data_IF_877673305219
#
_entry.id   IF_877673305219
#
_cell.length_a   1.000
_cell.length_b   1.000
_cell.length_c   1.000
_cell.angle_alpha   90.00
_cell.angle_beta   90.00
_cell.angle_gamma   90.00
#
_symmetry.space_group_name_H-M   'P 1'
#
loop_
_entity.id
_entity.type
_entity.pdbx_description
1 polymer ?
#
# COMPACT_ATOMS: atom_id res chain seq x y z
N UNK A 1 -3.32 -23.90 -28.27
CA UNK A 1 -4.42 -24.30 -28.08
C UNK A 1 -4.81 -24.61 -26.48
N UNK A 2 -3.49 -24.53 -25.14
CA UNK A 2 -3.68 -25.03 -23.76
C UNK A 2 -3.67 -23.20 -23.37
N UNK A 3 -3.05 -22.50 -24.25
CA UNK A 3 -3.25 -20.69 -23.60
C UNK A 3 -5.40 -20.14 -23.65
N UNK A 4 -5.77 -20.61 -24.69
CA UNK A 4 -6.84 -20.58 -25.30
C UNK A 4 -7.83 -20.44 -24.13
N UNK A 5 -7.76 -21.47 -23.36
CA UNK A 5 -8.84 -22.36 -22.51
C UNK A 5 -8.40 -21.21 -21.59
N UNK A 6 -7.10 -21.61 -20.73
CA UNK A 6 -7.28 -20.08 -19.83
C UNK A 6 -7.49 -19.00 -19.69
N UNK A 7 -7.31 -18.59 -20.73
CA UNK A 7 -8.17 -16.64 -21.17
C UNK A 7 -9.66 -16.92 -21.12
N UNK A 8 -10.51 -18.31 -21.41
CA UNK A 8 -11.92 -18.27 -21.50
C UNK A 8 -12.41 -18.75 -20.15
N UNK A 9 -11.68 -18.87 -18.69
CA UNK A 9 -12.23 -19.37 -17.60
C UNK A 9 -12.90 -18.39 -16.91
N UNK A 10 -14.14 -18.38 -16.22
CA UNK A 10 -14.96 -16.94 -16.27
C UNK A 10 -14.17 -16.78 -14.45
N UNK A 11 -14.19 -15.41 -14.39
CA UNK A 11 -13.09 -15.54 -12.89
C UNK A 11 -14.11 -14.62 -12.10
N UNK A 12 -13.75 -14.60 -10.61
CA UNK A 12 -14.63 -13.52 -10.15
C UNK A 12 -13.84 -12.97 -8.74
N UNK A 13 -13.68 -11.62 -8.72
CA UNK A 13 -12.79 -10.98 -8.48
C UNK A 13 -13.14 -11.25 -6.22
N UNK A 14 -12.12 -11.70 -5.37
CA UNK A 14 -12.42 -11.70 -4.39
C UNK A 14 -13.43 -10.56 -3.78
N UNK A 15 -14.08 -10.38 -2.76
CA UNK A 15 -14.34 -9.54 -1.84
C UNK A 15 -13.93 -9.63 -0.02
N UNK A 16 -14.70 -8.60 0.36
CA UNK A 16 -14.31 -8.70 1.99
C UNK A 16 -15.61 -8.42 2.81
N UNK A 17 -15.67 -8.70 3.77
CA UNK A 17 -16.71 -8.69 4.52
C UNK A 17 -16.98 -7.15 5.31
N UNK A 18 -17.55 -6.28 4.43
CA UNK A 18 -17.71 -5.23 5.00
C UNK A 18 -18.49 -4.43 6.15
N UNK A 19 -19.20 -5.11 6.45
CA UNK A 19 -19.47 -5.48 7.97
C UNK A 19 -18.32 -5.23 9.20
N UNK A 20 -17.54 -6.29 8.99
CA UNK A 20 -16.40 -6.31 9.62
C UNK A 20 -15.23 -5.14 9.40
N UNK A 21 -14.89 -4.94 8.25
CA UNK A 21 -14.32 -4.37 7.89
C UNK A 21 -14.04 -2.40 7.72
N UNK A 22 -15.07 -2.04 7.25
CA UNK A 22 -16.03 -0.94 7.54
C UNK A 22 -16.87 -0.44 8.90
N UNK A 23 -17.61 -1.36 9.11
CA UNK A 23 -18.46 -0.98 10.69
C UNK A 23 -17.90 -1.32 11.66
N UNK A 24 -17.63 -2.73 11.92
CA UNK A 24 -17.39 -3.17 12.90
C UNK A 24 -15.54 -2.70 13.76
N UNK A 25 -14.95 -2.31 12.33
CA UNK A 25 -13.57 -2.13 13.10
C UNK A 25 -12.95 -0.28 12.78
N UNK A 26 -14.31 -0.03 11.91
CA UNK A 26 -14.10 1.72 11.89
C UNK A 26 -15.79 2.33 12.11
N UNK A 27 -15.91 2.61 14.03
CA UNK A 27 -17.45 2.56 14.05
C UNK A 27 -17.41 4.30 13.83
N UNK A 28 -16.55 4.55 13.83
CA UNK A 28 -16.28 6.82 13.53
C UNK A 28 -17.03 6.84 11.64
N UNK A 29 -16.41 6.46 11.20
CA UNK A 29 -16.46 5.69 9.71
C UNK A 29 -17.88 5.67 9.65
N UNK A 30 -18.35 4.43 10.23
CA UNK A 30 -19.83 3.84 10.20
C UNK A 30 -20.69 5.08 10.61
N UNK A 31 -20.51 5.47 11.34
CA UNK A 31 -21.54 6.69 12.08
C UNK A 31 -21.88 8.03 10.61
N UNK A 32 -20.37 8.21 10.07
CA UNK A 32 -20.35 9.12 8.96
C UNK A 32 -21.00 8.87 7.64
N UNK A 33 -21.50 7.58 7.75
CA UNK A 33 -21.54 7.09 6.08
C UNK A 33 -23.06 7.23 6.36
N UNK A 34 -23.48 6.53 7.71
CA UNK A 34 -24.92 6.37 7.93
C UNK A 34 -25.61 7.78 8.22
N UNK A 35 -24.80 8.81 8.51
CA UNK A 35 -24.99 10.20 8.49
C UNK A 35 -25.47 10.40 7.09
N UNK A 36 -24.70 10.57 6.30
CA UNK A 36 -24.66 11.06 4.87
C UNK A 36 -25.70 9.87 3.94
N UNK A 37 -26.06 8.87 4.20
CA UNK A 37 -26.48 8.65 2.94
C UNK A 37 -27.99 7.97 3.80
N UNK A 38 -28.44 8.71 4.98
CA UNK A 38 -29.53 8.46 5.64
C UNK A 38 -29.91 7.31 6.21
N UNK A 39 -29.50 6.55 6.14
CA UNK A 39 -29.37 4.94 6.96
C UNK A 39 -28.12 4.12 6.73
N UNK A 40 -28.59 2.74 7.28
CA UNK A 40 -27.21 1.76 7.58
C UNK A 40 -27.46 0.92 6.14
N UNK A 41 -28.16 0.83 5.55
CA UNK A 41 -28.81 -0.31 4.24
C UNK A 41 -27.44 -0.44 3.59
N UNK A 42 -26.46 0.20 3.48
CA UNK A 42 -25.22 -0.09 2.91
C UNK A 42 -24.85 -1.53 3.46
N UNK A 43 -25.09 -1.70 4.51
CA UNK A 43 -24.60 -2.82 5.41
C UNK A 43 -25.39 -4.12 4.16
N UNK A 44 -26.32 -4.29 3.83
CA UNK A 44 -27.04 -5.37 3.46
C UNK A 44 -27.01 -4.79 1.73
N UNK A 45 -26.47 -3.57 0.68
CA UNK A 45 -26.67 -3.10 -0.04
C UNK A 45 -25.18 -2.70 -0.04
N UNK A 46 -24.28 -2.77 0.01
CA UNK A 46 -22.83 -2.11 -0.33
C UNK A 46 -22.83 -1.06 -1.35
N UNK A 47 -23.27 -1.59 -2.89
CA UNK A 47 -23.32 -0.80 -3.46
C UNK A 47 -23.61 0.48 -2.96
N UNK A 48 -24.77 1.13 -2.46
CA UNK A 48 -25.48 2.16 -1.95
C UNK A 48 -24.25 3.13 -1.38
N UNK A 49 -22.75 2.54 -0.54
CA UNK A 49 -21.84 3.65 -0.67
C UNK A 49 -21.73 4.51 -1.85
N UNK A 50 -21.73 4.58 -2.93
CA UNK A 50 -21.71 5.01 -4.18
C UNK A 50 -22.43 6.37 -3.89
N UNK A 51 -23.42 6.64 -2.69
CA UNK A 51 -23.73 7.97 -2.52
C UNK A 51 -23.39 8.73 -1.42
N UNK A 52 -21.81 8.21 -1.22
CA UNK A 52 -21.06 9.37 -0.39
C UNK A 52 -20.59 10.37 -1.54
N UNK A 53 -20.25 9.91 -2.63
CA UNK A 53 -19.74 10.61 -3.84
C UNK A 53 -20.39 12.50 -3.96
N UNK A 54 -21.46 12.20 -3.32
CA UNK A 54 -22.35 13.13 -3.35
C UNK A 54 -22.09 14.44 -2.16
N UNK A 55 -21.14 13.81 -1.36
CA UNK A 55 -20.73 14.90 -0.30
C UNK A 55 -18.88 14.81 -0.22
N UNK A 56 -19.31 14.73 -1.58
CA UNK A 56 -17.01 14.94 -1.51
C UNK A 56 -16.71 16.09 -1.71
N UNK A 57 -17.12 16.80 -1.51
CA UNK A 57 -17.07 18.63 -1.90
C UNK A 57 -17.91 19.07 -0.35
N UNK A 58 -18.45 18.01 0.43
CA UNK A 58 -18.92 18.78 1.68
C UNK A 58 -17.86 19.26 2.55
N UNK A 59 -17.33 20.56 3.22
CA UNK A 59 -16.27 20.59 3.71
C UNK A 59 -16.88 20.23 5.22
N UNK A 60 -17.78 19.90 5.69
CA UNK A 60 -18.08 19.53 7.20
C UNK A 60 -17.96 17.80 7.13
N UNK A 61 -18.18 17.33 5.73
CA UNK A 61 -18.05 16.08 5.79
C UNK A 61 -16.89 15.68 5.59
N UNK A 62 -15.87 16.45 4.72
CA UNK A 62 -14.63 16.07 4.74
C UNK A 62 -13.52 16.38 6.05
N UNK A 63 -14.15 17.84 6.69
CA UNK A 63 -13.21 17.88 7.90
C UNK A 63 -14.06 16.78 9.00
N UNK A 64 -15.05 16.15 9.95
CA UNK A 64 -15.14 15.35 10.32
C UNK A 64 -14.47 13.68 9.79
N UNK A 65 -14.16 13.67 8.57
CA UNK A 65 -13.75 12.45 8.21
C UNK A 65 -12.21 12.44 8.39
N UNK A 66 -11.03 13.35 8.25
CA UNK A 66 -9.62 13.70 8.73
C UNK A 66 -10.12 13.52 10.45
N UNK A 67 -10.99 14.04 11.18
CA UNK A 67 -10.93 14.11 12.83
C UNK A 67 -10.73 12.14 12.53
N UNK A 68 -12.05 11.71 12.14
CA UNK A 68 -12.16 9.91 12.32
C UNK A 68 -10.43 9.47 11.97
N UNK A 69 -10.02 9.95 11.08
CA UNK A 69 -8.69 9.31 10.73
C UNK A 69 -7.78 9.81 11.53
N UNK A 70 -7.60 11.10 11.90
CA UNK A 70 -7.03 11.49 13.13
C UNK A 70 -6.98 10.26 14.64
N UNK A 71 -8.24 10.05 14.74
CA UNK A 71 -8.90 9.33 16.29
C UNK A 71 -8.15 8.32 15.38
N UNK A 72 -8.46 7.39 14.52
CA UNK A 72 -7.57 6.12 14.30
C UNK A 72 -6.57 5.98 14.14
N UNK A 73 -5.55 6.64 13.94
CA UNK A 73 -4.11 7.01 14.36
C UNK A 73 -3.37 7.06 15.40
N UNK A 74 -4.38 7.98 16.26
CA UNK A 74 -3.77 8.24 18.00
C UNK A 74 -4.16 6.77 18.80
N UNK A 75 -5.42 5.66 17.96
CA UNK A 75 -5.40 4.97 18.40
C UNK A 75 -4.86 3.40 18.29
N UNK A 76 -4.69 3.49 16.61
CA UNK A 76 -3.35 2.87 16.92
C UNK A 76 -2.55 3.40 16.83
N UNK A 77 -1.55 4.25 17.52
CA UNK A 77 -0.16 4.84 18.04
C UNK A 77 -0.26 4.68 19.52
N UNK A 78 -1.26 4.39 19.97
CA UNK A 78 -1.41 4.53 21.58
C UNK A 78 -1.52 2.58 21.83
N UNK A 79 -1.84 1.93 20.97
CA UNK A 79 -1.81 0.52 20.87
C UNK A 79 -0.42 -0.07 20.48
N UNK A 80 0.24 0.58 19.48
CA UNK A 80 1.28 0.20 19.14
C UNK A 80 2.37 0.59 20.40
N UNK A 81 1.98 1.88 21.59
CA UNK A 81 3.04 1.84 22.50
C UNK A 81 2.86 0.92 23.43
N UNK A 82 1.65 0.61 23.95
CA UNK A 82 1.56 -0.40 24.88
C UNK A 82 1.78 -2.13 24.52
N UNK A 83 1.78 -2.45 23.35
CA UNK A 83 2.31 -3.57 23.02
C UNK A 83 3.57 -3.49 22.40
N UNK A 84 4.45 -2.44 22.19
CA UNK A 84 5.87 -2.52 21.76
C UNK A 84 6.81 -1.68 21.89
N UNK A 85 6.24 -0.70 22.84
CA UNK A 85 6.94 0.57 23.10
C UNK A 85 7.25 1.47 22.72
N UNK A 86 6.85 1.43 20.77
CA UNK A 86 7.13 2.18 19.96
C UNK A 86 6.35 3.33 20.18
N UNK A 87 6.86 4.40 19.99
CA UNK A 87 5.96 5.87 19.85
C UNK A 87 5.80 6.19 18.29
N UNK A 88 4.62 5.80 17.73
CA UNK A 88 4.05 6.23 16.58
C UNK A 88 3.93 7.48 16.25
N UNK A 89 4.53 8.48 15.51
CA UNK A 89 4.18 9.57 15.02
C UNK A 89 2.98 9.62 14.53
N UNK A 90 1.51 10.21 15.28
CA UNK A 90 0.27 10.50 14.90
C UNK A 90 0.09 11.00 13.77
N UNK A 91 0.98 12.48 14.24
CA UNK A 91 0.47 13.31 13.00
C UNK A 91 0.87 13.52 11.61
N UNK A 92 1.92 12.33 11.33
CA UNK A 92 2.58 12.28 10.01
C UNK A 92 1.66 11.54 8.92
N UNK A 93 1.71 11.70 7.79
CA UNK A 93 0.84 10.43 6.91
C UNK A 93 1.10 8.72 7.57
N UNK A 94 0.48 7.98 7.80
CA UNK A 94 0.54 7.13 7.67
C UNK A 94 -0.02 5.68 6.58
N UNK A 95 1.48 5.73 5.55
CA UNK A 95 1.96 4.78 4.75
C UNK A 95 2.08 3.46 5.05
N UNK A 96 1.51 2.25 4.38
CA UNK A 96 1.50 1.51 5.12
C UNK A 96 1.43 0.40 3.47
N UNK A 97 2.66 -0.79 4.07
CA UNK A 97 2.55 -2.19 3.22
C UNK A 97 2.40 -3.21 4.45
N UNK A 98 1.34 -3.77 3.98
CA UNK A 98 0.86 -4.81 5.45
C UNK A 98 0.31 -5.95 4.53
N UNK A 99 1.12 -6.81 4.24
CA UNK A 99 1.26 -8.11 3.72
C UNK A 99 1.78 -8.96 4.01
N UNK A 100 1.79 -10.91 3.66
CA UNK A 100 2.73 -11.80 3.88
C UNK A 100 4.40 -11.24 2.69
N UNK A 101 5.20 -11.46 3.67
CA UNK A 101 6.44 -10.65 2.65
C UNK A 101 6.56 -12.01 1.78
N UNK A 102 6.94 -11.48 0.72
CA UNK A 102 7.47 -12.74 -0.59
C UNK A 102 8.20 -11.46 -1.67
N UNK A 103 8.99 -11.96 -2.25
CA UNK A 103 9.87 -10.88 -2.98
C UNK A 103 9.04 -10.75 -4.01
N UNK A 104 8.04 -10.92 -5.25
CA UNK A 104 7.62 -10.64 -5.98
C UNK A 104 6.33 -9.10 -5.47
N UNK A 105 6.13 -9.00 -3.95
CA UNK A 105 5.15 -7.63 -3.37
C UNK A 105 5.86 -6.87 -3.22
N UNK A 106 7.30 -7.13 -3.55
CA UNK A 106 8.59 -5.58 -3.70
C UNK A 106 8.46 -4.89 -1.98
N UNK A 107 8.10 -5.40 -1.36
CA UNK A 107 8.69 -4.88 0.15
C UNK A 107 10.23 -4.28 0.14
N UNK A 108 11.05 -4.76 -0.50
CA UNK A 108 12.44 -4.51 -0.79
C UNK A 108 12.35 -2.91 -1.64
N UNK A 109 11.53 -2.75 -2.79
CA UNK A 109 11.34 -1.68 -3.19
C UNK A 109 11.11 -0.61 -2.58
N UNK A 110 9.87 -1.01 -1.54
CA UNK A 110 9.85 0.26 -0.53
C UNK A 110 10.42 0.93 -0.03
N UNK A 111 11.64 -0.11 0.95
CA UNK A 111 12.75 0.30 1.85
C UNK A 111 13.83 0.90 0.55
N UNK A 112 13.68 0.36 -0.58
CA UNK A 112 15.01 1.54 -1.58
C UNK A 112 13.90 2.93 -1.44
N UNK A 113 12.67 3.10 -1.83
CA UNK A 113 12.60 4.96 -1.54
C UNK A 113 12.26 5.08 -0.24
N UNK A 114 12.30 4.24 0.87
CA UNK A 114 12.53 4.84 2.46
C UNK A 114 14.34 5.29 2.39
N UNK A 115 14.96 4.27 1.72
CA UNK A 115 16.51 4.62 2.02
C UNK A 115 16.57 6.27 0.92
N UNK A 116 16.12 6.08 -0.28
CA UNK A 116 16.24 7.38 -1.35
C UNK A 116 15.97 8.49 -0.27
N UNK A 117 14.41 8.60 0.45
CA UNK A 117 14.22 9.61 1.30
C UNK A 117 15.25 10.04 2.38
N UNK A 118 15.68 9.20 3.22
CA UNK A 118 16.73 9.69 3.45
C UNK A 118 18.41 10.08 3.26
N UNK A 119 18.50 9.65 2.08
CA UNK A 119 19.69 10.33 1.34
C UNK A 119 19.24 11.89 0.93
N UNK A 120 17.93 12.27 0.50
CA UNK A 120 17.03 13.36 -0.40
C UNK A 120 17.48 14.53 1.15
N UNK A 121 16.93 13.67 2.39
CA UNK A 121 17.29 14.89 3.51
C UNK A 121 18.26 14.99 4.22
N UNK A 122 19.56 13.98 3.84
CA UNK A 122 20.77 14.45 4.30
C UNK A 122 21.29 15.31 3.38
N UNK A 123 21.01 15.52 2.25
CA UNK A 123 21.52 16.32 1.03
C UNK A 123 20.79 17.57 1.10
N UNK A 124 19.19 18.05 0.98
CA UNK A 124 18.80 18.91 1.93
C UNK A 124 18.57 18.70 3.13
N UNK A 125 18.67 19.30 4.53
CA UNK A 125 17.49 18.72 5.39
C UNK A 125 16.67 19.99 5.36
N UNK A 126 16.53 21.14 5.05
CA UNK A 126 15.61 21.89 5.08
C UNK A 126 14.74 22.20 3.90
N UNK A 127 14.46 21.00 3.04
CA UNK A 127 13.87 20.97 1.89
C UNK A 127 12.07 21.27 2.52
N UNK A 128 11.52 20.99 2.25
CA UNK A 128 9.77 21.13 2.12
C UNK A 128 9.79 19.47 2.03
N UNK A 129 9.68 19.09 3.51
CA UNK A 129 9.01 17.42 3.69
C UNK A 129 7.87 17.42 4.32
N UNK A 130 6.60 16.66 3.77
CA UNK A 130 5.55 16.28 4.19
C UNK A 130 5.54 14.81 5.03
N UNK A 131 6.02 15.15 6.66
CA UNK A 131 5.75 13.83 7.56
C UNK A 131 4.86 12.59 7.21
N UNK A 132 5.76 12.06 7.13
CA UNK A 132 5.47 10.38 6.72
C UNK A 132 6.22 9.04 7.78
N UNK A 133 5.44 8.11 7.70
CA UNK A 133 5.75 7.42 8.57
C UNK A 133 5.23 5.72 8.33
N UNK A 134 6.39 5.20 7.23
CA UNK A 134 6.29 3.97 6.84
C UNK A 134 5.71 2.46 8.00
N UNK A 135 4.99 2.31 7.49
CA UNK A 135 4.43 0.63 8.33
C UNK A 135 4.36 -0.58 7.96
N UNK A 136 4.98 -1.34 8.42
CA UNK A 136 5.33 -2.51 7.60
C UNK A 136 4.74 -3.69 8.32
N UNK A 137 4.17 -4.59 7.63
CA UNK A 137 3.50 -5.59 9.06
C UNK A 137 3.68 -7.11 7.92
N UNK A 138 4.55 -7.80 8.67
CA UNK A 138 4.97 -8.85 7.49
C UNK A 138 4.96 -9.93 8.27
N UNK A 139 4.76 -11.19 7.72
CA UNK A 139 5.33 -12.84 7.80
C UNK A 139 5.89 -13.71 6.26
N UNK A 140 7.54 -14.15 6.93
CA UNK A 140 7.57 -14.76 6.01
C UNK A 140 7.65 -16.29 6.32
N UNK A 141 7.49 -17.19 5.24
CA UNK A 141 7.54 -18.77 5.47
C UNK A 141 8.65 -19.02 5.88
N UNK A 142 8.59 -20.16 7.29
CA UNK A 142 10.01 -20.60 7.45
C UNK A 142 11.33 -20.57 6.96
N UNK A 143 11.25 -21.73 5.71
CA UNK A 143 12.22 -21.49 4.83
C UNK A 143 12.58 -20.58 3.74
N UNK A 144 11.80 -19.48 3.88
CA UNK A 144 11.80 -18.56 2.85
C UNK A 144 13.55 -17.62 3.15
N UNK A 145 14.67 -17.77 2.90
CA UNK A 145 15.74 -16.92 3.62
C UNK A 145 15.83 -15.68 3.24
N UNK A 146 15.55 -15.55 1.65
CA UNK A 146 15.38 -13.62 1.00
C UNK A 146 14.09 -13.32 1.74
N UNK A 147 13.20 -14.01 2.12
CA UNK A 147 12.24 -13.07 2.40
C UNK A 147 12.38 -12.50 4.08
N UNK A 148 13.52 -13.33 4.72
CA UNK A 148 13.58 -13.08 6.49
C UNK A 148 14.89 -12.22 5.86
N UNK A 149 15.43 -12.16 5.13
CA UNK A 149 16.51 -11.19 5.13
C UNK A 149 16.14 -9.55 4.72
N UNK A 150 15.11 -9.64 3.87
CA UNK A 150 14.27 -8.70 3.83
C UNK A 150 13.65 -8.07 5.18
N UNK A 151 12.81 -8.69 5.72
CA UNK A 151 12.34 -8.21 7.47
C UNK A 151 13.66 -7.79 7.86
N UNK A 152 14.84 -8.54 8.42
CA UNK A 152 16.03 -7.82 8.80
C UNK A 152 16.31 -6.29 8.69
N UNK A 153 16.42 -6.12 7.17
CA UNK A 153 16.59 -5.22 6.13
C UNK A 153 16.02 -3.75 6.62
N UNK A 154 14.26 -4.15 6.57
CA UNK A 154 13.55 -3.29 7.30
C UNK A 154 13.62 -3.28 8.67
N UNK A 155 13.84 -4.03 9.43
CA UNK A 155 14.38 -3.80 11.12
C UNK A 155 15.71 -2.55 11.13
N UNK A 156 16.32 -3.07 10.32
CA UNK A 156 17.84 -2.38 10.45
C UNK A 156 17.92 -0.49 9.78
N UNK A 157 16.60 -0.53 8.81
CA UNK A 157 16.55 0.92 8.49
C UNK A 157 15.64 1.26 9.15
N UNK A 158 14.60 0.66 10.04
CA UNK A 158 13.70 1.41 10.78
C UNK A 158 14.79 1.70 11.75
N UNK A 159 15.85 1.11 12.75
CA UNK A 159 16.35 1.53 13.23
C UNK A 159 16.94 2.39 12.91
N UNK A 160 17.99 2.35 11.92
CA UNK A 160 18.61 3.72 11.53
C UNK A 160 18.08 5.26 11.15
N UNK A 161 16.84 4.99 10.31
CA UNK A 161 15.91 6.37 10.04
C UNK A 161 15.45 6.85 11.55
N UNK A 162 14.87 5.90 12.45
CA UNK A 162 14.40 6.99 13.11
C UNK A 162 15.41 7.19 14.78
N UNK A 163 16.89 6.86 14.23
CA UNK A 163 17.34 7.42 15.10
C UNK A 163 18.44 8.20 14.18
N UNK A 164 18.26 8.87 13.33
CA UNK A 164 18.86 9.66 12.76
C UNK A 164 18.54 10.80 12.94
N UNK A 165 19.00 12.19 13.27
CA UNK A 165 18.28 13.63 13.58
C UNK A 165 18.03 14.51 12.28
N UNK A 166 18.66 13.89 11.56
CA UNK A 166 17.82 14.97 10.10
C UNK A 166 16.78 14.21 9.31
N UNK A 167 15.94 13.01 10.13
CA UNK A 167 14.86 12.14 9.48
C UNK A 167 13.52 12.69 11.30
N UNK A 168 14.23 13.09 12.33
CA UNK A 168 13.55 13.41 13.19
C UNK A 168 12.44 14.36 13.04
N UNK A 169 10.73 13.35 13.19
CA UNK A 169 9.98 14.65 13.00
C UNK A 169 9.32 14.87 11.47
N UNK A 170 9.82 13.99 9.94
CA UNK A 170 10.04 13.68 9.22
C UNK A 170 9.77 12.80 8.53
N UNK A 171 10.94 11.97 9.11
CA UNK A 171 10.77 10.67 8.45
C UNK A 171 10.66 9.15 9.31
N UNK A 172 10.05 8.27 9.46
CA UNK A 172 9.83 7.13 10.63
C UNK A 172 9.32 6.10 10.05
N UNK A 173 9.56 5.18 10.14
CA UNK A 173 9.90 3.92 9.51
C UNK A 173 9.82 2.84 11.24
N UNK A 174 8.44 1.74 10.96
CA UNK A 174 7.79 0.66 12.00
C UNK A 174 7.90 -0.50 11.31
N UNK A 175 8.25 -1.29 11.91
CA UNK A 175 7.69 -3.16 11.37
C UNK A 175 6.81 -3.25 12.25
N UNK A 176 6.02 -3.91 12.23
CA UNK A 176 4.94 -4.54 13.42
C UNK A 176 5.18 -5.76 13.23
N UNK A 177 5.37 -6.47 14.60
CA UNK A 177 5.71 -7.87 14.60
C UNK A 177 4.36 -8.52 14.87
N UNK A 178 4.34 -9.89 14.51
CA UNK A 178 3.71 -10.74 14.40
C UNK A 178 1.89 -10.07 13.90
N UNK A 179 2.14 -9.89 12.88
CA UNK A 179 1.03 -9.08 12.18
C UNK A 179 -0.03 -10.80 11.91
N UNK A 180 -1.57 -9.81 12.28
CA UNK A 180 -2.96 -10.96 12.30
C UNK A 180 -4.01 -9.86 12.57
N UNK A 181 -5.20 -10.64 12.12
CA UNK A 181 -6.65 -10.08 12.09
C UNK A 181 -6.62 -9.01 12.84
N UNK A 182 -6.52 -9.10 14.19
CA UNK A 182 -6.72 -7.91 15.61
C UNK A 182 -5.84 -7.18 14.86
N UNK A 183 -4.49 -6.96 14.69
CA UNK A 183 -3.71 -6.25 14.50
C UNK A 183 -4.40 -5.18 13.09
N UNK A 184 -4.69 -5.93 11.99
CA UNK A 184 -5.00 -5.49 10.88
C UNK A 184 -6.44 -4.35 10.98
N UNK A 185 -7.39 -4.74 12.04
CA UNK A 185 -8.47 -4.40 12.97
C UNK A 185 -8.04 -2.66 13.52
N UNK A 186 -7.07 -2.95 14.20
CA UNK A 186 -6.57 -1.10 14.19
C UNK A 186 -6.03 -0.62 13.17
N UNK A 187 -5.39 -1.21 12.16
CA UNK A 187 -4.24 -0.47 11.47
C UNK A 187 -4.85 -0.08 10.15
N UNK A 188 -6.22 -0.93 9.33
CA UNK A 188 -6.35 -0.91 8.45
C UNK A 188 -7.49 1.09 8.34
N UNK A 189 -8.61 0.96 9.53
CA UNK A 189 -8.85 2.26 9.99
C UNK A 189 -7.76 3.60 10.00
N UNK A 190 -6.46 3.54 10.31
CA UNK A 190 -5.68 4.41 10.88
C UNK A 190 -4.80 4.75 9.30
N UNK A 191 -4.79 3.60 8.55
CA UNK A 191 -3.80 3.97 7.14
C UNK A 191 -4.62 5.03 6.24
N UNK A 192 -3.51 5.81 5.76
CA UNK A 192 -3.92 6.91 4.74
C UNK A 192 -3.18 6.77 3.25
N UNK A 193 -1.95 6.03 3.23
CA UNK A 193 -1.66 5.82 2.04
C UNK A 193 -1.54 4.42 1.94
N UNK A 194 -1.76 3.14 0.46
CA UNK A 194 -1.67 1.67 0.80
C UNK A 194 -0.89 1.32 -0.47
N UNK A 195 0.56 0.68 0.05
CA UNK A 195 1.50 0.45 -1.04
C UNK A 195 1.24 -1.07 -1.48
N UNK A 196 0.35 -0.82 -2.56
CA UNK A 196 -0.16 -2.21 -3.80
C UNK A 196 0.90 -2.65 -5.03
N UNK A 197 2.40 -2.68 -4.58
CA UNK A 197 3.36 -2.59 -5.41
C UNK A 197 3.58 -3.78 -5.82
N UNK A 198 3.40 -5.10 -5.98
CA UNK A 198 3.72 -6.19 -6.42
C UNK A 198 4.41 -6.07 -8.22
N UNK A 199 4.98 -6.86 -8.54
CA UNK A 199 4.94 -6.89 -9.78
C UNK A 199 4.27 -6.69 -11.01
N UNK A 200 3.74 -6.75 -11.66
CA UNK A 200 2.81 -6.90 -12.93
C UNK A 200 2.51 -8.58 -13.01
N UNK A 201 1.33 -8.74 -13.07
CA UNK A 201 1.44 -10.50 -13.22
C UNK A 201 1.56 -11.51 -12.27
N UNK A 202 1.63 -10.82 -11.05
CA UNK A 202 2.26 -11.91 -10.23
C UNK A 202 1.32 -11.63 -9.31
N UNK A 203 0.50 -10.76 -9.04
CA UNK A 203 -0.54 -10.77 -7.54
C UNK A 203 -1.87 -11.50 -8.09
N UNK A 204 -2.20 -12.67 -8.03
CA UNK A 204 -3.94 -13.24 -8.38
C UNK A 204 -5.40 -11.98 -7.91
N UNK A 205 -5.06 -11.46 -7.30
CA UNK A 205 -6.43 -10.91 -6.50
C UNK A 205 -5.77 -9.88 -5.76
N UNK A 206 -5.42 -10.50 -4.17
CA UNK A 206 -5.30 -9.48 -3.03
C UNK A 206 -7.04 -9.06 -2.37
N UNK A 207 -6.60 -9.19 -1.04
CA UNK A 207 -7.87 -8.57 -0.11
C UNK A 207 -7.70 -7.63 0.66
N UNK A 208 -5.92 -7.26 1.01
CA UNK A 208 -5.94 -5.81 1.97
C UNK A 208 -5.89 -4.37 1.12
N UNK A 209 -5.53 -4.59 0.18
CA UNK A 209 -6.05 -3.13 -1.16
C UNK A 209 -7.58 -2.84 -0.45
N UNK A 210 -8.41 -3.69 -0.71
CA UNK A 210 -9.77 -3.65 -0.68
C UNK A 210 -10.03 -3.23 0.40
N UNK A 211 -9.65 -3.60 1.93
CA UNK A 211 -10.23 -3.36 2.91
C UNK A 211 -9.26 -1.87 3.18
N UNK A 212 -7.89 -1.48 2.63
CA UNK A 212 -7.70 -0.14 3.26
C UNK A 212 -8.27 0.95 2.12
N UNK A 213 -8.58 0.45 0.93
CA UNK A 213 -9.46 1.29 -0.33
C UNK A 213 -11.02 1.23 0.79
N UNK A 214 -11.86 0.67 1.40
CA UNK A 214 -12.86 0.89 2.75
C UNK A 214 -12.52 1.42 3.04
N UNK A 215 -11.40 1.73 3.74
CA UNK A 215 -11.28 2.84 5.10
C UNK A 215 -10.72 3.72 4.51
N UNK A 216 -10.37 4.40 3.06
CA UNK A 216 -10.40 5.97 2.85
C UNK A 216 -8.75 5.90 2.56
N UNK A 217 -8.01 4.70 2.95
CA UNK A 217 -6.43 4.99 2.12
C UNK A 217 -6.22 4.71 0.50
N UNK A 218 -5.63 5.96 0.30
CA UNK A 218 -5.07 6.05 -1.06
C UNK A 218 -4.35 5.19 -1.19
N UNK A 219 -4.26 4.78 -2.68
CA UNK A 219 -3.49 3.64 -3.35
C UNK A 219 -2.37 4.32 -4.51
N UNK A 220 -0.90 3.58 -4.00
CA UNK A 220 0.06 3.65 -4.98
C UNK A 220 -0.34 2.37 -5.36
N UNK A 221 -0.05 1.70 -6.49
CA UNK A 221 0.38 0.36 -6.82
C UNK A 221 0.94 0.56 -8.51
N UNK A 222 0.62 -1.28 -8.30
CA UNK A 222 1.06 -1.28 -10.10
C UNK A 222 -0.26 -2.17 -10.68
N UNK A 223 -0.73 -1.85 -12.03
CA UNK A 223 -1.79 -2.63 -12.61
C UNK A 223 -2.17 -4.20 -12.48
N UNK A 224 -2.11 -4.69 -11.15
CA UNK A 224 -1.94 -6.05 -11.09
C UNK A 224 -3.09 -6.47 -9.88
N UNK A 225 -3.26 -7.59 -9.79
CA UNK A 225 -4.50 -8.51 -9.17
C UNK A 225 -5.85 -7.29 -9.08
N UNK A 226 -6.84 -7.47 -7.79
CA UNK A 226 -7.84 -5.95 -7.54
C UNK A 226 -7.23 -4.99 -7.64
N UNK A 227 -6.08 -4.37 -8.02
CA UNK A 227 -5.74 -3.00 -8.62
C UNK A 227 -5.69 -2.87 -9.39
N UNK A 228 -6.86 -3.95 -11.01
CA UNK A 228 -6.99 -3.47 -11.51
C UNK A 228 -8.42 -2.72 -12.08
N UNK A 229 -9.30 -3.79 -11.00
CA UNK A 229 -10.90 -3.32 -10.76
C UNK A 229 -10.80 -2.14 -9.89
N UNK A 230 -10.00 -1.81 -8.68
CA UNK A 230 -10.18 -0.45 -8.14
C UNK A 230 -9.37 0.55 -9.34
N UNK A 231 -8.67 0.30 -9.86
CA UNK A 231 -8.47 1.06 -11.02
C UNK A 231 -9.56 1.88 -11.55
N UNK A 232 -10.52 0.53 -12.40
CA UNK A 232 -11.48 0.64 -13.05
C UNK A 232 -12.98 1.57 -12.93
N UNK A 233 -12.85 1.47 -10.85
CA UNK A 233 -13.45 2.15 -10.20
C UNK A 233 -13.35 3.22 -10.03
N UNK A 234 -11.72 3.76 -9.50
CA UNK A 234 -11.49 5.17 -8.86
C UNK A 234 -10.98 6.14 -10.13
N UNK A 235 -10.34 5.37 -11.16
CA UNK A 235 -9.26 6.10 -12.38
C UNK A 235 -8.43 6.70 -11.77
N UNK A 236 -7.28 7.77 -12.77
CA UNK A 236 -6.02 7.79 -12.63
C UNK A 236 -6.03 9.54 -11.67
N UNK A 237 -7.28 9.82 -11.13
CA UNK A 237 -7.80 10.88 -10.42
C UNK A 237 -7.66 10.42 -8.86
N UNK A 238 -7.77 9.60 -8.46
CA UNK A 238 -8.07 9.08 -6.96
C UNK A 238 -7.20 7.66 -6.79
N UNK A 239 -6.44 7.17 -7.72
CA UNK A 239 -5.68 6.10 -7.46
C UNK A 239 -3.85 6.27 -8.59
N UNK A 240 -2.95 6.08 -7.46
CA UNK A 240 -1.87 6.38 -8.60
C UNK A 240 -0.95 5.39 -8.85
N UNK A 241 -0.97 5.19 -10.51
CA UNK A 241 -0.50 3.69 -10.97
C UNK A 241 1.02 4.35 -11.57
N UNK A 242 2.21 3.59 -11.06
CA UNK A 242 3.23 3.15 -11.85
C UNK A 242 3.68 1.95 -12.10
N UNK A 243 5.32 2.06 -12.96
CA UNK A 243 5.74 0.37 -13.20
C UNK A 243 5.52 0.12 -15.02
N UNK A 244 5.71 -0.98 -14.99
CA UNK A 244 5.40 -1.91 -15.76
C UNK A 244 4.05 -2.72 -15.92
N UNK A 245 3.58 -2.71 -17.06
CA UNK A 245 2.29 -3.60 -17.17
C UNK A 245 2.42 -4.94 -17.48
N UNK A 246 2.07 -6.19 -17.18
CA UNK A 246 2.33 -7.61 -17.46
C UNK A 246 3.17 -7.67 -18.67
N UNK A 247 2.18 -7.33 -19.47
CA UNK A 247 2.71 -7.88 -21.09
C UNK A 247 4.52 -6.68 -21.84
N UNK A 248 4.18 -6.05 -20.95
CA UNK A 248 5.51 -4.78 -21.17
C UNK A 248 7.05 -5.48 -20.24
N UNK A 249 6.49 -6.29 -18.53
CA UNK A 249 7.25 -6.41 -18.47
C UNK A 249 7.70 -8.03 -18.67
N UNK A 250 7.21 -8.99 -19.12
CA UNK A 250 6.84 -10.41 -20.09
C UNK A 250 8.19 -9.92 -21.48
N UNK A 251 7.96 -9.04 -22.55
CA UNK A 251 8.81 -8.18 -22.67
C UNK A 251 10.11 -7.88 -22.91
N UNK A 252 10.06 -7.20 -21.59
CA UNK A 252 11.44 -6.45 -21.05
C UNK A 252 12.25 -7.83 -20.58
N UNK A 253 11.26 -8.60 -20.40
CA UNK A 253 12.42 -9.69 -19.89
C UNK A 253 13.05 -10.77 -21.18
N UNK A 254 12.28 -10.75 -22.18
CA UNK A 254 12.28 -11.93 -23.12
C UNK A 254 13.36 -10.76 -24.45
N UNK A 255 13.41 -9.70 -24.15
CA UNK A 255 14.23 -9.23 -24.72
C UNK A 255 15.71 -9.06 -23.85
N UNK A 256 16.14 -9.47 -22.74
CA UNK A 256 17.38 -9.51 -22.36
C UNK A 256 17.07 -8.45 -21.28
N UNK A 257 16.85 -8.15 -20.06
CA UNK A 257 16.45 -7.08 -19.29
C UNK A 257 18.11 -7.48 -18.59
N UNK A 258 18.47 -5.52 -18.81
CA UNK A 258 19.86 -5.19 -17.85
C UNK A 258 19.74 -4.91 -16.77
N UNK A 259 19.74 -5.17 -15.52
CA UNK A 259 19.71 -4.47 -14.50
C UNK A 259 20.42 -3.19 -13.93
N UNK A 260 21.91 -3.70 -14.48
CA UNK A 260 22.79 -2.41 -14.44
C UNK A 260 22.61 -1.03 -15.27
N UNK A 261 21.89 -1.25 -16.67
CA UNK A 261 21.57 -0.35 -17.47
C UNK A 261 20.42 0.48 -16.67
N UNK A 262 19.75 0.57 -15.95
CA UNK A 262 18.91 0.79 -15.28
C UNK A 262 19.47 1.97 -14.02
N UNK A 263 20.38 1.08 -13.15
CA UNK A 263 21.24 1.77 -12.17
C UNK A 263 22.30 2.84 -13.04
N UNK A 264 22.85 2.57 -14.16
CA UNK A 264 23.40 4.05 -14.86
C UNK A 264 22.60 5.20 -15.14
N UNK A 265 21.24 4.74 -15.41
CA UNK A 265 20.36 5.90 -16.21
C UNK A 265 19.90 6.37 -15.24
N UNK A 266 19.37 5.57 -13.63
CA UNK A 266 19.08 6.66 -12.06
C UNK A 266 19.53 7.40 -12.05
N UNK A 267 19.43 8.63 -11.20
CA UNK A 267 20.30 9.54 -10.62
C UNK A 267 20.15 9.07 -9.43
N UNK A 268 19.20 7.90 -8.80
CA UNK A 268 19.11 7.42 -7.41
C UNK A 268 19.84 6.10 -6.74
N UNK A 269 19.48 5.09 -7.84
CA UNK A 269 19.75 3.79 -7.66
C UNK A 269 21.25 3.54 -7.24
N UNK A 270 22.20 3.89 -7.76
CA UNK A 270 23.70 3.50 -7.67
C UNK A 270 23.65 4.02 -6.32
N UNK A 271 23.70 5.41 -5.53
CA UNK A 271 23.81 5.72 -4.26
C UNK A 271 22.49 4.77 -3.20
N UNK A 272 21.65 4.30 -3.50
CA UNK A 272 20.75 3.37 -2.80
C UNK A 272 21.09 1.91 -2.74
N UNK A 273 21.25 1.49 -3.70
CA UNK A 273 22.31 0.23 -3.21
C UNK A 273 23.49 0.36 -2.99
N UNK A 274 24.31 1.33 -2.88
CA UNK A 274 25.66 1.79 -2.08
C UNK A 274 25.14 2.07 -0.98
N UNK A 275 24.53 2.36 -0.14
CA UNK A 275 23.89 2.87 0.98
C UNK A 275 23.45 1.81 1.75
N UNK A 276 22.72 0.74 0.54
CA UNK A 276 21.84 -0.79 1.36
C UNK A 276 23.53 -1.52 1.09
N UNK A 277 24.78 -1.42 0.83
CA UNK A 277 25.71 -2.45 0.55
C UNK A 277 26.80 -2.17 1.89
N UNK A 278 27.05 -0.88 2.02
CA UNK A 278 27.64 -0.06 3.12
C UNK A 278 26.85 -0.51 4.44
N UNK A 279 25.49 -0.86 4.39
CA UNK A 279 24.89 -1.30 5.32
C UNK A 279 24.52 -0.48 6.87
N UNK A 280 23.68 -0.46 8.09
CA UNK A 280 23.51 0.63 8.68
C UNK A 280 23.84 0.25 10.48
N UNK A 281 23.56 1.40 11.10
CA UNK A 281 23.77 1.25 12.56
C UNK A 281 23.98 -0.17 12.97
N UNK A 282 23.68 -0.79 12.91
CA UNK A 282 23.50 -2.25 13.73
C UNK A 282 24.73 -3.15 12.72
N UNK A 283 25.51 -2.96 12.53
CA UNK A 283 26.40 -3.35 11.71
C UNK A 283 26.19 -4.67 10.59
N UNK A 284 24.80 -4.19 10.26
CA UNK A 284 24.10 -5.17 9.07
C UNK A 284 24.39 -4.44 7.80
N UNK A 285 25.09 -5.54 6.68
CA UNK A 285 25.73 -4.76 5.46
C UNK A 285 24.55 -6.10 4.83
N UNK A 286 23.92 -5.45 3.31
CA UNK A 286 22.94 -6.14 2.64
C UNK A 286 23.42 -6.08 1.24
N UNK A 287 24.61 -6.21 1.24
CA UNK A 287 25.20 -6.11 -0.17
C UNK A 287 25.06 -7.54 -0.82
N UNK A 288 24.43 -8.48 -0.53
CA UNK A 288 24.04 -9.81 -0.58
C UNK A 288 22.60 -9.34 -1.71
N UNK A 289 21.57 -8.79 -0.59
CA UNK A 289 20.20 -8.29 -1.27
C UNK A 289 20.73 -7.63 -2.53
N UNK A 290 21.75 -6.30 -2.51
CA UNK A 290 21.81 -5.69 -3.82
C UNK A 290 22.54 -6.67 -4.93
N UNK A 291 23.46 -7.57 -4.21
CA UNK A 291 23.95 -8.73 -5.77
C UNK A 291 22.96 -9.06 -6.68
N UNK A 292 21.69 -9.71 -5.29
CA UNK A 292 20.73 -10.46 -6.12
C UNK A 292 20.13 -9.64 -6.93
N UNK A 293 19.96 -8.36 -6.93
CA UNK A 293 19.59 -7.45 -7.92
C UNK A 293 20.31 -7.28 -8.97
N UNK A 294 21.41 -6.64 -8.84
CA UNK A 294 22.57 -6.54 -10.10
C UNK A 294 22.99 -7.51 -10.71
N UNK A 295 22.75 -8.72 -10.12
CA UNK A 295 23.82 -10.14 -10.90
C UNK A 295 22.85 -10.99 -10.86
N UNK A 296 21.96 -11.04 -10.19
CA UNK A 296 21.05 -12.51 -9.97
C UNK A 296 19.74 -12.23 -10.94
N UNK A 297 19.77 -10.86 -12.05
CA UNK A 297 18.80 -11.05 -12.84
C UNK A 297 17.20 -9.95 -12.60
N UNK A 298 17.58 -9.81 -11.15
CA UNK A 298 16.31 -8.46 -10.31
C UNK A 298 14.97 -9.42 -10.85
N UNK A 299 14.88 -10.71 -10.85
CA UNK A 299 13.49 -11.35 -11.43
C UNK A 299 12.33 -10.58 -10.91
N UNK A 300 11.94 -9.30 -10.22
CA UNK A 300 10.57 -8.78 -9.84
C UNK A 300 10.70 -7.32 -10.75
N UNK A 301 11.85 -6.82 -10.92
CA UNK A 301 11.89 -5.89 -11.94
C UNK A 301 12.12 -4.31 -11.20
N UNK A 302 12.42 -4.63 -9.75
CA UNK A 302 12.48 -3.80 -8.92
C UNK A 302 13.23 -2.12 -9.56
N UNK A 303 14.34 -2.48 -10.06
CA UNK A 303 15.39 -1.30 -10.76
C UNK A 303 14.80 -0.90 -12.16
N UNK A 304 14.19 -1.65 -13.15
CA UNK A 304 13.24 -1.10 -13.34
C UNK A 304 12.19 0.11 -13.47
N UNK A 305 11.00 -0.65 -12.15
CA UNK A 305 10.21 0.36 -11.40
C UNK A 305 10.89 1.53 -10.72
N UNK A 306 12.06 2.01 -10.16
CA UNK A 306 12.17 2.25 -9.15
C UNK A 306 11.87 3.71 -9.60
N UNK A 307 12.43 4.29 -10.47
CA UNK A 307 12.51 5.60 -10.73
C UNK A 307 11.02 6.33 -10.97
N UNK A 308 10.11 5.29 -11.44
CA UNK A 308 8.54 5.69 -11.78
C UNK A 308 8.18 5.50 -10.63
N UNK A 309 8.01 4.27 -9.54
CA UNK A 309 7.93 4.88 -8.34
C UNK A 309 7.73 5.52 -7.43
N UNK A 310 9.00 6.02 -7.42
CA UNK A 310 9.45 7.20 -6.52
C UNK A 310 9.05 8.71 -7.32
N UNK A 311 8.83 9.08 -8.55
CA UNK A 311 7.93 10.01 -9.23
C UNK A 311 6.13 9.46 -9.18
N UNK A 312 5.79 8.76 -8.75
CA UNK A 312 4.76 8.29 -8.49
C UNK A 312 4.19 8.87 -7.44
N UNK A 313 5.97 8.27 -6.31
CA UNK A 313 4.93 8.36 -5.07
C UNK A 313 4.95 9.74 -4.78
N UNK A 314 6.18 11.04 -5.15
CA UNK A 314 5.87 12.09 -5.17
C UNK A 314 4.81 13.29 -6.09
N UNK A 315 4.11 12.84 -6.78
CA UNK A 315 2.96 12.56 -7.02
C UNK A 315 1.57 12.43 -5.99
N UNK A 316 1.62 11.38 -5.74
CA UNK A 316 0.55 11.10 -4.67
C UNK A 316 0.71 12.05 -3.48
N UNK A 317 1.99 12.53 -2.71
CA UNK A 317 2.24 13.19 -1.61
C UNK A 317 1.87 14.51 -1.43
N UNK A 318 2.11 15.39 -2.86
CA UNK A 318 1.69 16.51 -3.69
C UNK A 318 0.01 16.24 -3.61
N UNK A 319 -0.83 15.41 -4.09
CA UNK A 319 -2.12 15.54 -4.37
C UNK A 319 -2.94 15.38 -2.86
N UNK A 320 -2.07 14.85 -1.79
CA UNK A 320 -2.62 14.76 -0.60
C UNK A 320 -2.32 15.51 0.64
N UNK A 321 -1.35 16.44 -0.13
CA UNK A 321 -0.45 17.21 0.78
C UNK A 321 -1.43 18.34 2.25
N UNK A 322 -3.17 18.68 1.13
CA UNK A 322 -4.29 19.78 1.51
C UNK A 322 -4.83 18.68 2.24
N UNK A 323 -5.13 19.10 3.49
CA UNK A 323 -6.23 17.95 4.33
C UNK A 323 -7.65 17.71 3.75
N UNK A 324 -8.32 18.80 2.56
CA UNK A 324 -9.34 18.44 2.22
C UNK A 324 -9.32 17.78 0.85
N UNK A 325 -8.26 18.29 0.08
CA UNK A 325 -7.72 17.00 -1.22
C UNK A 325 -7.88 15.69 -0.19
N UNK A 326 -7.08 15.56 0.39
CA UNK A 326 -6.57 14.12 1.26
C UNK A 326 -8.32 13.61 1.65
N UNK A 327 -9.08 14.36 2.25
CA UNK A 327 -10.03 13.76 2.72
C UNK A 327 -11.31 13.24 1.31
N UNK A 328 -11.16 14.66 0.24
CA UNK A 328 -11.80 14.15 -0.46
C UNK A 328 -11.51 13.05 -1.33
N UNK A 329 -10.16 12.62 -1.80
CA UNK A 329 -9.32 11.33 -1.94
C UNK A 329 -10.22 9.85 -1.49
N UNK A 330 -9.74 10.29 0.15
CA UNK A 330 -10.33 9.26 0.76
C UNK A 330 -12.03 8.77 0.92
N UNK A 331 -12.75 10.31 1.06
CA UNK A 331 -14.34 9.31 0.71
C UNK A 331 -14.47 8.82 -0.85
N UNK A 332 -14.18 9.21 -2.12
CA UNK A 332 -14.18 8.82 -3.34
C UNK A 332 -13.78 7.23 -3.08
N UNK A 333 -12.87 7.15 -2.53
CA UNK A 333 -12.15 5.70 -2.51
C UNK A 333 -13.06 5.02 -1.37
N UNK A 334 -13.67 5.72 -0.27
CA UNK A 334 -14.63 4.55 0.40
C UNK A 334 -15.88 4.42 -0.80
N UNK A 335 -16.27 5.80 -1.07
CA UNK A 335 -17.59 5.27 -2.26
C UNK A 335 -17.58 4.32 -3.18
N UNK A 336 -16.58 4.41 -3.89
CA UNK A 336 -16.35 3.36 -5.04
C UNK A 336 -15.79 1.75 -4.38
N UNK A 337 -15.70 1.77 -2.98
CA UNK A 337 -15.14 0.41 -2.36
C UNK A 337 -16.46 -0.81 -2.59
N UNK A 338 -17.79 -0.25 -2.45
CA UNK A 338 -18.66 -1.06 -2.52
C UNK A 338 -18.95 -2.77 -3.17
N UNK A 339 -17.95 -2.53 -4.38
CA UNK A 339 -17.83 -3.87 -5.47
C UNK A 339 -17.22 -4.46 -4.84
N UNK A 340 -16.19 -4.48 -3.95
CA UNK A 340 -16.06 -5.59 -2.72
C UNK A 340 -16.20 -6.02 -1.84
N UNK A 341 -17.46 -5.67 -1.78
CA UNK A 341 -18.20 -6.63 -0.98
C UNK A 341 -18.30 -8.46 -1.17
N UNK A 342 -17.85 -9.18 -0.37
CA UNK A 342 -17.76 -10.32 -0.31
C UNK A 342 -19.63 -10.93 -0.93
N UNK A 343 -20.12 -9.80 -0.16
CA UNK A 343 -21.91 -10.47 -0.82
C UNK A 343 -21.62 -10.53 -2.23
N UNK A 344 -21.17 -9.39 -2.97
CA UNK A 344 -21.42 -9.17 -4.21
C UNK A 344 -20.14 -10.61 -4.80
N UNK A 345 -19.12 -10.86 -4.44
CA UNK A 345 -18.72 -12.06 -4.58
C UNK A 345 -19.63 -13.59 -4.97
N UNK A 346 -20.12 -13.53 -3.70
CA UNK A 346 -20.58 -14.77 -3.46
C UNK A 346 -21.92 -14.93 -4.16
N UNK A 347 -22.72 -14.01 -4.95
CA UNK A 347 -23.79 -13.70 -6.08
C UNK A 347 -23.15 -13.85 -7.19
N UNK A 348 -22.08 -13.78 -7.71
CA UNK A 348 -21.32 -13.67 -9.22
C UNK A 348 -21.25 -15.26 -9.08
N UNK A 349 -20.17 -15.90 -8.17
CA UNK A 349 -19.96 -17.55 -8.33
C UNK A 349 -21.29 -18.40 -8.09
N UNK A 350 -22.82 -17.38 -7.61
CA UNK A 350 -23.87 -18.31 -7.83
C UNK A 350 -24.16 -18.40 -8.88
N UNK A 351 -24.43 -16.77 -10.01
CA UNK A 351 -25.13 -17.11 -11.23
C UNK A 351 -23.81 -17.35 -12.56
N UNK A 352 -22.67 -17.35 -12.13
CA UNK A 352 -21.42 -17.67 -13.62
C UNK A 352 -20.79 -18.95 -13.02
N UNK A 353 -21.01 -19.28 -12.05
CA UNK A 353 -20.41 -20.45 -11.67
C UNK A 353 -20.81 -21.99 -11.49
N UNK A 354 -22.01 -21.34 -10.13
CA UNK A 354 -22.53 -22.77 -10.07
C UNK A 354 -24.05 -22.73 -10.64
N UNK A 355 -24.45 -21.92 -11.34
CA UNK A 355 -25.68 -21.50 -12.27
C UNK A 355 -27.11 -21.59 -11.04
N UNK A 356 -26.86 -21.41 -10.03
CA UNK A 356 -27.64 -21.19 -8.61
C UNK A 356 -28.65 -19.89 -8.79
N UNK A 357 -30.18 -20.13 -9.02
CA UNK A 357 -31.18 -18.61 -9.32
C UNK A 357 -31.06 -18.70 -7.94
N UNK A 358 -31.36 -17.74 -7.32
CA UNK A 358 -32.45 -17.63 -6.31
C UNK A 358 -33.90 -17.16 -6.80
#
# INVERSE_FOLDING_TARGET
>A
AASDVYKRQPYVTNGIDHRRWLAQCNPGLHALVCDVLGSDRYLLHPEELAGLERAADDPAVLARLEEIKALNKQRLAAWVFRTDGFSLNSDAILDVQVKRLHEYKRQLLCAMRITQLQLMLHDDPDQPFQPRTFLFAAKAAPGYATAKRIIQLLCSLAADVNADPVCRGKLQVYFLPNYRVSAAEMLMPAAQVSEQISTAGKEASGTGNMKLMMNGAVTIGTLDGANVEMFEQLGADNMFLFGLHADEAEALRAAGYDPQAYVRRSPWLGRVLERMSRGYADGESYADLVSSLLYGGDPYLLLADFDDYAATHERLYAAIADPAARARLSLVNIARSGIFAADRAVREYAERIWEVHA
#
